data_IF_726073126222
#
_entry.id   IF_726073126222
#
_cell.length_a   1.000
_cell.length_b   1.000
_cell.length_c   1.000
_cell.angle_alpha   90.00
_cell.angle_beta   90.00
_cell.angle_gamma   90.00
#
_symmetry.space_group_name_H-M   'P 1'
#
loop_
_entity.id
_entity.type
_entity.pdbx_description
1 polymer ?
#
# COMPACT_ATOMS: atom_id res chain seq x y z
N UNK A 1 13.82 -15.56 0.05
CA UNK A 1 13.35 -14.06 -0.63
C UNK A 1 12.29 -13.99 -1.48
N UNK A 2 11.40 -14.04 -1.35
CA UNK A 2 10.37 -13.82 -2.37
C UNK A 2 10.45 -12.80 -3.61
N UNK A 3 10.54 -12.64 -4.62
CA UNK A 3 10.39 -11.85 -5.61
C UNK A 3 8.74 -11.17 -5.31
N UNK A 4 9.13 -10.38 -4.77
CA UNK A 4 8.17 -8.88 -5.12
C UNK A 4 7.34 -8.85 -6.36
N UNK A 5 6.47 -8.42 -6.77
CA UNK A 5 5.69 -8.05 -7.94
C UNK A 5 6.41 -7.27 -7.99
N UNK A 6 7.31 -6.64 -9.02
CA UNK A 6 8.00 -5.61 -9.92
C UNK A 6 6.93 -4.48 -10.16
N UNK A 7 5.41 -5.21 -9.95
CA UNK A 7 4.19 -4.47 -10.62
C UNK A 7 3.41 -3.21 -9.45
N UNK A 8 4.31 -3.19 -8.72
CA UNK A 8 2.94 -2.57 -7.52
C UNK A 8 2.93 -1.23 -8.07
N UNK A 9 2.20 -0.43 -7.80
CA UNK A 9 2.16 0.63 -8.26
C UNK A 9 1.10 1.33 -7.24
N UNK A 10 1.50 2.90 -7.08
CA UNK A 10 0.33 3.73 -6.30
C UNK A 10 -1.46 3.35 -6.63
N UNK A 11 -1.90 2.78 -6.20
CA UNK A 11 -3.17 3.12 -6.53
C UNK A 11 -4.19 4.29 -6.19
N UNK A 12 -3.58 5.49 -6.03
CA UNK A 12 -3.79 6.84 -6.37
C UNK A 12 -3.42 7.37 -7.68
N UNK A 13 -2.06 7.43 -7.34
CA UNK A 13 -1.55 7.98 -8.96
C UNK A 13 -0.84 7.44 -9.84
N UNK A 14 -0.53 5.99 -9.56
CA UNK A 14 -0.22 4.85 -10.73
C UNK A 14 1.59 5.06 -10.61
N UNK A 15 2.08 5.86 -9.66
CA UNK A 15 3.62 5.79 -9.72
C UNK A 15 4.03 4.55 -9.00
N UNK A 16 4.97 3.97 -10.15
CA UNK A 16 5.65 2.66 -10.06
C UNK A 16 6.45 2.45 -8.73
N UNK A 17 6.37 1.37 -7.79
CA UNK A 17 7.25 1.12 -6.82
C UNK A 17 9.02 1.19 -7.33
N UNK A 18 9.40 1.40 -6.14
CA UNK A 18 10.62 1.61 -6.68
C UNK A 18 10.95 3.19 -7.30
N UNK A 19 10.31 4.20 -7.83
CA UNK A 19 10.17 4.97 -8.51
C UNK A 19 10.77 6.01 -7.77
N UNK A 20 11.49 7.63 -7.87
CA UNK A 20 12.11 8.27 -7.46
C UNK A 20 10.73 8.98 -6.52
N UNK A 21 10.66 8.93 -5.76
CA UNK A 21 9.43 9.57 -4.68
C UNK A 21 8.28 8.58 -4.33
N UNK A 22 8.41 7.64 -4.27
CA UNK A 22 8.04 6.16 -3.28
C UNK A 22 8.63 6.71 -2.07
N UNK A 23 8.00 6.45 -1.22
CA UNK A 23 8.46 6.56 0.11
C UNK A 23 8.58 5.32 0.72
N UNK A 24 9.39 4.35 1.87
CA UNK A 24 9.51 3.08 2.23
C UNK A 24 9.58 3.37 3.66
N UNK A 25 9.24 2.32 4.44
CA UNK A 25 9.18 2.08 5.87
C UNK A 25 10.37 2.23 6.20
N UNK A 26 10.87 3.36 7.67
CA UNK A 26 12.36 3.80 7.62
C UNK A 26 13.19 4.38 6.36
N UNK A 27 12.33 4.63 5.23
CA UNK A 27 13.54 5.17 4.29
C UNK A 27 14.25 4.08 3.31
N UNK A 28 13.93 3.06 4.37
CA UNK A 28 14.83 1.33 3.16
C UNK A 28 13.66 0.52 2.06
N UNK A 29 14.18 0.29 1.36
CA UNK A 29 13.57 -0.09 0.32
C UNK A 29 12.86 -1.64 0.63
N UNK A 30 13.88 -2.22 1.18
CA UNK A 30 13.82 -3.52 1.92
C UNK A 30 12.58 -3.95 2.97
N UNK A 31 12.10 -2.66 3.52
CA UNK A 31 10.98 -2.32 4.24
C UNK A 31 9.90 -2.60 3.74
N UNK A 32 9.89 -2.41 2.34
CA UNK A 32 8.55 -2.23 2.14
C UNK A 32 8.01 -0.57 1.24
N UNK A 33 6.67 -0.21 0.69
CA UNK A 33 5.91 0.68 1.05
C UNK A 33 5.63 1.84 2.69
N UNK A 34 5.86 2.79 2.90
CA UNK A 34 5.54 3.13 4.09
C UNK A 34 4.11 3.46 3.90
N UNK A 35 3.34 3.46 3.32
CA UNK A 35 1.89 3.75 3.51
C UNK A 35 1.49 2.76 2.25
N UNK A 36 0.16 1.88 2.78
CA UNK A 36 -0.14 0.92 2.14
C UNK A 36 -2.17 0.97 2.74
N UNK A 37 -2.84 0.24 1.96
CA UNK A 37 -4.29 0.20 2.29
C UNK A 37 -4.95 -1.54 2.33
N UNK A 38 -6.08 -1.74 1.87
CA UNK A 38 -6.34 -3.28 1.76
C UNK A 38 -6.84 -3.48 0.44
N UNK A 39 -6.47 -1.95 -0.25
CA UNK A 39 -6.11 -2.28 -1.75
C UNK A 39 -4.94 -2.06 -2.63
N UNK A 40 -3.94 -2.08 -1.79
CA UNK A 40 -2.78 -2.16 -2.31
C UNK A 40 -2.03 -0.63 -1.34
N UNK A 41 -0.42 -0.45 -2.33
CA UNK A 41 0.44 0.57 -1.80
C UNK A 41 0.20 1.72 -2.49
N UNK A 42 0.82 2.95 -1.35
CA UNK A 42 0.53 3.95 -1.64
C UNK A 42 2.02 5.02 -1.41
N UNK A 43 2.40 5.70 -2.59
CA UNK A 43 4.01 6.54 -2.70
C UNK A 43 3.97 7.39 -1.67
N UNK A 44 3.34 7.93 -1.06
CA UNK A 44 3.04 9.44 0.14
C UNK A 44 2.31 9.48 0.76
N UNK A 45 2.13 10.40 2.04
CA UNK A 45 1.39 10.18 2.87
C UNK A 45 0.28 11.42 2.28
N UNK A 46 0.49 12.61 1.11
CA UNK A 46 -0.16 12.95 0.39
C UNK A 46 -1.28 12.22 -0.33
N UNK A 47 -0.36 10.93 -1.50
CA UNK A 47 -1.92 9.86 -1.72
C UNK A 47 -2.20 9.35 -0.72
N UNK A 48 -1.89 8.93 0.56
CA UNK A 48 -2.45 8.11 1.45
C UNK A 48 -3.85 9.11 1.73
N UNK A 49 -3.60 10.35 2.49
CA UNK A 49 -4.68 11.23 2.79
C UNK A 49 -5.61 11.55 1.46
N UNK A 50 -5.09 11.07 0.20
CA UNK A 50 -6.55 11.39 -0.78
C UNK A 50 -7.22 9.95 -0.52
N UNK A 51 -6.75 8.82 -0.82
CA UNK A 51 -7.03 7.54 -0.63
C UNK A 51 -7.99 7.63 0.03
N UNK A 52 -7.96 7.83 1.39
CA UNK A 52 -8.81 7.88 2.42
C UNK A 52 -10.02 8.84 2.17
N UNK A 53 -9.80 10.39 1.98
CA UNK A 53 -10.88 11.04 1.62
C UNK A 53 -11.47 10.60 0.31
N UNK A 54 -11.15 9.87 -0.62
CA UNK A 54 -12.41 9.65 -1.56
C UNK A 54 -13.05 8.27 -0.61
N UNK A 55 -12.17 7.38 0.07
CA UNK A 55 -13.05 6.27 0.68
C UNK A 55 -13.88 6.69 1.64
N UNK A 56 -13.70 8.10 2.23
CA UNK A 56 -14.95 8.51 2.97
C UNK A 56 -16.01 8.83 2.41
N UNK A 57 -16.00 9.61 1.44
CA UNK A 57 -16.85 10.36 -0.12
C UNK A 57 -17.72 8.85 -0.34
N UNK A 58 -17.28 7.62 -0.56
CA UNK A 58 -17.54 6.73 -1.19
C UNK A 58 -18.17 5.99 -0.02
N UNK A 59 -17.92 6.14 1.47
CA UNK A 59 -18.48 5.29 2.30
C UNK A 59 -17.84 4.18 2.42
N UNK A 60 -17.00 3.78 1.72
CA UNK A 60 -16.78 2.45 1.54
C UNK A 60 -15.11 2.55 3.12
N UNK A 61 -14.86 3.21 4.12
CA UNK A 61 -14.16 3.52 4.65
C UNK A 61 -13.89 1.82 5.49
N UNK A 62 -12.56 2.00 5.59
CA UNK A 62 -12.64 0.18 6.61
C UNK A 62 -12.86 0.16 8.19
N UNK A 63 -13.73 -0.29 8.49
CA UNK A 63 -13.34 -0.25 9.75
C UNK A 63 -12.28 -1.14 10.85
N UNK A 64 -11.64 -1.59 10.39
CA UNK A 64 -10.30 -2.14 10.56
C UNK A 64 -9.32 -1.90 9.91
N UNK A 65 -8.04 -1.76 10.86
CA UNK A 65 -6.86 -1.42 10.08
C UNK A 65 -6.42 -2.02 8.77
N UNK A 66 -5.61 -1.45 7.65
CA UNK A 66 -5.56 -2.75 7.00
C UNK A 66 -4.39 -4.15 7.26
N UNK A 67 -4.57 -5.17 7.22
CA UNK A 67 -3.61 -5.92 7.59
C UNK A 67 -2.19 -5.52 6.68
N UNK A 68 -1.04 -6.19 7.36
CA UNK A 68 0.19 -5.92 7.30
C UNK A 68 0.42 -6.15 5.70
N UNK A 69 0.87 -5.87 4.37
CA UNK A 69 0.86 -6.63 3.30
C UNK A 69 2.36 -7.68 3.37
N UNK A 70 2.98 -7.56 4.54
CA UNK A 70 3.98 -8.33 4.29
C UNK A 70 3.74 -9.29 5.17
N UNK A 71 2.73 -9.54 6.44
CA UNK A 71 1.96 -10.26 7.01
C UNK A 71 1.01 -11.15 6.43
N UNK A 72 1.11 -11.55 5.28
CA UNK A 72 0.12 -12.72 4.35
C UNK A 72 0.23 -14.07 5.02
N UNK A 73 -0.86 -14.16 6.23
CA UNK A 73 -1.35 -15.48 6.65
C UNK A 73 -1.06 -16.45 5.25
N UNK A 74 -1.15 -17.42 5.25
CA UNK A 74 -1.81 -18.08 4.26
C UNK A 74 -3.06 -18.39 4.48
N UNK A 75 -3.93 -17.29 3.36
CA UNK A 75 -5.41 -17.68 3.84
C UNK A 75 -4.97 -19.24 3.24
N UNK A 76 -6.02 -20.09 4.09
CA UNK A 76 -6.27 -21.13 4.17
C UNK A 76 -6.45 -22.00 2.44
N UNK A 77 -6.14 -22.82 2.25
CA UNK A 77 -5.89 -23.88 1.42
C UNK A 77 -7.16 -24.59 2.21
N UNK A 78 -8.28 -24.20 1.40
CA UNK A 78 -9.53 -25.42 1.34
C UNK A 78 -9.73 -26.35 2.58
#
# INVERSE_FOLDING_TARGET
MLARPDAYRCIECGLPYRAAGFWYHQGKFENGAAYWSDRGVLCSPQCSLAHHRKRAADGTLPQSPAPDPFEIQPLIRR
#
